data_IF_381364057282
#
_entry.id   IF_381364057282
#
_cell.length_a   1.000
_cell.length_b   1.000
_cell.length_c   1.000
_cell.angle_alpha   90.00
_cell.angle_beta   90.00
_cell.angle_gamma   90.00
#
_symmetry.space_group_name_H-M   'P 1'
#
loop_
_entity.id
_entity.type
_entity.pdbx_description
1 polymer ?
#
# COMPACT_ATOMS: atom_id res chain seq x y z
N UNK A 1 30.27 12.45 -59.33
CA UNK A 1 30.10 11.50 -58.38
C UNK A 1 30.36 9.94 -58.54
N UNK A 2 31.64 9.53 -58.38
CA UNK A 2 31.60 8.07 -58.63
C UNK A 2 30.21 7.20 -58.07
N UNK A 3 30.18 5.99 -58.32
CA UNK A 3 29.01 5.09 -57.64
C UNK A 3 29.63 4.58 -56.67
N UNK A 4 30.81 4.07 -56.38
CA UNK A 4 31.76 3.92 -55.21
C UNK A 4 31.31 5.46 -54.02
N UNK A 5 31.38 6.80 -54.26
CA UNK A 5 31.44 7.92 -53.46
C UNK A 5 30.10 7.84 -53.31
N UNK A 6 28.64 7.51 -53.82
CA UNK A 6 27.34 7.22 -53.48
C UNK A 6 27.35 6.09 -52.45
N UNK A 7 27.39 5.18 -52.71
CA UNK A 7 27.37 3.92 -51.81
C UNK A 7 28.06 4.45 -50.42
N UNK A 8 28.88 4.94 -50.10
CA UNK A 8 30.17 5.35 -49.34
C UNK A 8 29.04 6.24 -48.43
N UNK A 9 28.51 7.47 -48.94
CA UNK A 9 27.51 8.78 -48.52
C UNK A 9 26.63 7.82 -47.64
N UNK A 10 25.62 7.12 -48.60
CA UNK A 10 24.62 6.32 -48.23
C UNK A 10 24.39 5.00 -47.25
N UNK A 11 25.90 4.36 -46.94
CA UNK A 11 26.26 4.03 -46.03
C UNK A 11 26.36 4.67 -44.88
N UNK A 12 26.91 5.88 -45.04
CA UNK A 12 27.69 6.87 -43.75
C UNK A 12 25.99 7.14 -43.39
N UNK A 13 25.02 7.57 -43.90
CA UNK A 13 24.13 8.15 -43.39
C UNK A 13 23.08 6.99 -43.25
N UNK A 14 23.66 6.06 -43.50
CA UNK A 14 22.24 4.99 -43.19
C UNK A 14 22.69 4.87 -41.18
N UNK A 15 24.01 3.99 -41.16
CA UNK A 15 24.72 3.63 -40.38
C UNK A 15 24.57 4.91 -38.92
N UNK A 16 24.28 6.35 -39.55
CA UNK A 16 23.99 7.64 -38.63
C UNK A 16 22.50 7.71 -37.86
N UNK A 17 21.60 7.08 -39.53
CA UNK A 17 20.39 6.63 -38.94
C UNK A 17 19.35 5.82 -37.81
N UNK A 18 20.89 4.85 -38.19
CA UNK A 18 20.62 3.45 -37.40
C UNK A 18 21.03 4.17 -35.79
N UNK A 19 22.09 4.61 -35.71
CA UNK A 19 22.59 5.14 -33.93
C UNK A 19 21.75 6.04 -33.51
N UNK A 20 20.97 7.36 -34.58
CA UNK A 20 20.47 8.26 -33.98
C UNK A 20 18.68 7.42 -33.48
N UNK A 21 18.17 5.89 -34.50
CA UNK A 21 17.08 5.72 -34.13
C UNK A 21 17.41 4.69 -32.59
N UNK A 22 18.51 4.21 -32.48
CA UNK A 22 18.67 3.57 -30.77
C UNK A 22 18.46 4.36 -29.74
N UNK A 23 19.85 5.52 -29.97
CA UNK A 23 19.25 7.13 -29.11
C UNK A 23 18.12 7.21 -28.69
N UNK A 24 17.06 7.61 -30.33
CA UNK A 24 15.68 7.52 -30.08
C UNK A 24 14.86 6.63 -29.26
N UNK A 25 15.00 5.42 -29.47
CA UNK A 25 14.55 4.77 -28.43
C UNK A 25 14.85 4.28 -27.25
N UNK A 26 15.83 4.67 -26.95
CA UNK A 26 16.55 4.72 -25.72
C UNK A 26 16.10 5.60 -24.66
N UNK A 27 15.63 6.87 -25.63
CA UNK A 27 14.81 8.09 -24.73
C UNK A 27 13.42 7.75 -24.65
N UNK A 28 12.73 7.21 -25.46
CA UNK A 28 11.23 7.03 -25.21
C UNK A 28 11.49 5.52 -24.08
N UNK A 29 11.77 4.75 -24.29
CA UNK A 29 11.92 3.83 -23.04
C UNK A 29 11.96 4.21 -21.54
N UNK A 30 13.33 5.14 -21.25
CA UNK A 30 13.17 6.13 -20.57
C UNK A 30 12.09 6.91 -20.02
N UNK A 31 11.19 7.63 -21.13
CA UNK A 31 10.15 8.39 -20.51
C UNK A 31 8.58 7.69 -20.54
N UNK A 32 8.53 6.28 -21.18
CA UNK A 32 7.83 5.26 -21.09
C UNK A 32 7.80 5.11 -19.40
N UNK A 33 9.03 4.56 -18.74
CA UNK A 33 9.42 4.33 -17.89
C UNK A 33 8.60 5.28 -16.52
N UNK A 34 8.97 6.37 -16.49
CA UNK A 34 8.66 7.44 -16.50
C UNK A 34 7.35 7.82 -15.74
N UNK A 35 6.80 7.86 -16.96
CA UNK A 35 5.17 7.60 -16.98
C UNK A 35 4.33 6.86 -16.82
N UNK A 36 4.69 5.32 -16.90
CA UNK A 36 4.09 4.01 -15.84
C UNK A 36 4.37 4.48 -14.03
N UNK A 37 5.43 4.89 -14.19
CA UNK A 37 5.63 5.48 -12.65
C UNK A 37 4.47 6.11 -11.63
N UNK A 38 4.88 7.56 -12.93
CA UNK A 38 3.30 8.09 -12.35
C UNK A 38 2.32 7.69 -12.04
N UNK A 39 0.97 7.06 -13.15
CA UNK A 39 0.35 6.11 -13.54
C UNK A 39 0.17 5.30 -12.61
N UNK A 40 1.26 4.51 -12.59
CA UNK A 40 0.73 3.46 -10.71
C UNK A 40 0.74 4.43 -9.15
N UNK A 41 1.56 5.34 -9.57
CA UNK A 41 1.28 6.28 -8.30
C UNK A 41 0.10 6.35 -8.28
N UNK A 42 -0.45 7.33 -9.08
CA UNK A 42 -1.64 7.63 -9.43
C UNK A 42 -2.98 7.22 -9.18
N UNK A 43 -2.58 5.58 -9.76
CA UNK A 43 -3.36 4.80 -9.19
C UNK A 43 -3.88 4.42 -7.92
N UNK A 44 -2.46 3.88 -7.30
CA UNK A 44 -2.35 3.74 -6.35
C UNK A 44 -3.28 4.93 -5.15
N UNK A 45 -2.88 6.10 -5.10
CA UNK A 45 -3.67 7.32 -4.13
C UNK A 45 -4.92 7.38 -4.97
N UNK A 46 -5.83 7.29 -5.78
CA UNK A 46 -6.57 6.59 -6.57
C UNK A 46 -7.77 5.88 -5.35
N UNK A 47 -7.12 4.44 -5.05
CA UNK A 47 -8.00 3.78 -4.58
C UNK A 47 -7.17 3.70 -3.39
N UNK A 48 -6.15 4.79 -2.27
CA UNK A 48 -6.24 4.95 -0.73
C UNK A 48 -7.47 5.93 -0.66
N UNK A 49 -7.88 6.88 -1.27
CA UNK A 49 -8.60 8.05 -1.63
C UNK A 49 -9.62 7.16 -1.34
N UNK A 50 -9.95 6.45 -2.40
CA UNK A 50 -11.79 5.12 -2.11
C UNK A 50 -11.58 4.56 -1.01
N UNK A 51 -10.12 3.94 -0.10
CA UNK A 51 -10.79 3.18 0.91
C UNK A 51 -10.49 3.70 2.27
N UNK A 52 -10.37 5.55 1.91
CA UNK A 52 -10.32 6.51 3.14
C UNK A 52 -11.86 6.91 2.96
N UNK A 53 -12.40 7.14 2.06
CA UNK A 53 -14.15 7.62 1.70
C UNK A 53 -14.72 6.37 2.13
N UNK A 54 -14.41 4.94 1.69
CA UNK A 54 -15.50 3.59 2.29
C UNK A 54 -15.12 3.67 4.34
N UNK A 55 -13.55 3.94 4.21
CA UNK A 55 -13.93 4.13 5.75
C UNK A 55 -14.45 5.29 6.77
N UNK A 56 -14.57 6.44 5.80
CA UNK A 56 -15.23 7.40 6.43
C UNK A 56 -16.90 7.36 6.93
N UNK A 57 -17.19 6.84 5.70
CA UNK A 57 -18.44 6.98 5.85
C UNK A 57 -18.99 5.39 6.38
N UNK A 58 -18.48 4.17 7.16
CA UNK A 58 -18.72 3.58 7.18
C UNK A 58 -18.15 3.54 8.96
N UNK A 59 -17.80 4.35 9.25
CA UNK A 59 -17.20 4.61 11.38
C UNK A 59 -17.78 3.76 11.84
N UNK A 60 -19.39 3.50 11.99
CA UNK A 60 -20.59 3.35 12.76
C UNK A 60 -19.76 1.82 12.70
N UNK A 61 -19.74 0.63 11.80
CA UNK A 61 -19.30 -0.51 11.72
C UNK A 61 -18.45 -0.71 12.07
N UNK A 62 -16.43 0.04 11.82
CA UNK A 62 -15.51 -0.03 12.41
C UNK A 62 -15.96 -0.38 14.08
N UNK A 63 -16.79 0.66 14.98
CA UNK A 63 -16.69 1.15 16.08
C UNK A 63 -17.42 -0.69 16.59
N UNK A 64 -18.34 -1.10 16.07
CA UNK A 64 -18.75 -2.10 16.80
C UNK A 64 -17.68 -3.13 16.00
N UNK A 65 -16.86 -3.33 15.26
CA UNK A 65 -16.32 -4.29 14.91
C UNK A 65 -15.44 -4.29 16.03
N UNK A 66 -14.50 -3.18 16.24
CA UNK A 66 -13.88 -2.94 18.07
C UNK A 66 -14.21 -3.26 19.30
N UNK A 67 -15.51 -2.93 19.27
CA UNK A 67 -16.17 -2.68 20.69
C UNK A 67 -16.44 -4.36 21.38
N UNK A 68 -16.12 -5.26 20.11
CA UNK A 68 -16.85 -7.05 20.82
C UNK A 68 -18.07 -7.12 20.51
N UNK A 69 -18.63 -6.11 20.06
CA UNK A 69 -20.34 -5.89 20.25
C UNK A 69 -20.85 -7.23 18.94
N UNK A 70 -21.80 -8.19 19.20
CA UNK A 70 -22.54 -8.82 18.10
C UNK A 70 -22.61 -8.16 16.55
N UNK A 71 -21.98 -8.60 15.57
CA UNK A 71 -22.84 -8.44 14.44
C UNK A 71 -23.52 -8.99 13.49
N UNK A 72 -24.71 -7.70 13.39
CA UNK A 72 -25.60 -8.07 12.52
C UNK A 72 -25.00 -8.93 10.67
N UNK A 73 -25.85 -9.51 10.30
CA UNK A 73 -25.88 -9.92 9.05
C UNK A 73 -25.23 -8.95 7.95
N UNK A 74 -26.06 -7.62 7.64
CA UNK A 74 -25.82 -6.95 7.66
C UNK A 74 -24.87 -6.08 7.74
N UNK A 75 -24.06 -5.80 8.88
CA UNK A 75 -22.66 -5.37 9.42
C UNK A 75 -21.82 -6.37 8.83
N UNK A 76 -21.93 -7.91 9.03
CA UNK A 76 -20.91 -8.50 8.13
C UNK A 76 -20.52 -8.25 6.72
N UNK A 77 -21.55 -8.17 6.20
CA UNK A 77 -21.44 -8.04 4.94
C UNK A 77 -21.01 -6.63 4.32
N UNK A 78 -21.35 -5.41 5.09
CA UNK A 78 -21.02 -4.26 5.17
C UNK A 78 -19.17 -4.33 5.45
N UNK A 79 -18.49 -5.17 6.89
CA UNK A 79 -16.97 -5.45 6.96
C UNK A 79 -16.62 -6.01 5.12
N UNK A 80 -17.20 -7.35 4.99
CA UNK A 80 -16.42 -7.88 4.54
C UNK A 80 -16.71 -7.31 2.67
N UNK A 81 -17.31 -6.25 2.87
CA UNK A 81 -16.77 -5.94 1.13
C UNK A 81 -15.82 -4.79 1.70
N UNK A 82 -15.71 -3.89 2.57
CA UNK A 82 -14.83 -2.81 2.84
C UNK A 82 -12.82 -4.23 2.81
N UNK A 83 -12.84 -4.87 3.63
CA UNK A 83 -12.02 -5.67 3.60
C UNK A 83 -11.53 -6.19 2.60
N UNK A 84 -12.37 -6.55 1.02
CA UNK A 84 -12.13 -7.01 0.07
C UNK A 84 -11.60 -5.74 -0.84
N UNK A 85 -12.18 -4.45 -0.45
CA UNK A 85 -11.27 -3.55 -1.06
C UNK A 85 -9.91 -3.49 -0.64
N UNK A 86 -10.03 -3.08 0.78
CA UNK A 86 -8.44 -3.70 1.14
C UNK A 86 -7.33 -4.27 0.08
N UNK A 87 -8.03 -5.37 0.55
CA UNK A 87 -7.15 -6.84 0.21
C UNK A 87 -7.05 -6.67 -1.79
N UNK A 88 -8.01 -6.43 -2.40
CA UNK A 88 -7.32 -5.83 -3.99
C UNK A 88 -6.70 -5.05 -3.87
N UNK A 89 -6.69 -3.69 -3.11
CA UNK A 89 -5.76 -2.13 -3.20
C UNK A 89 -4.41 -3.05 -3.14
N UNK A 90 -4.26 -3.67 -1.84
CA UNK A 90 -2.90 -4.44 -1.75
C UNK A 90 -2.23 -5.61 -2.21
N UNK A 91 -3.35 -6.09 -3.34
CA UNK A 91 -2.77 -7.32 -4.09
C UNK A 91 -2.27 -5.90 -5.05
N UNK A 92 -2.76 -5.15 -5.48
CA UNK A 92 -2.20 -4.36 -6.64
C UNK A 92 -0.89 -3.97 -6.75
N UNK A 93 -1.33 -3.66 -4.94
CA UNK A 93 0.54 -2.77 -4.82
C UNK A 93 1.61 -3.59 -4.93
N UNK A 94 1.60 -4.85 -4.35
CA UNK A 94 2.28 -5.98 -4.68
C UNK A 94 2.51 -6.66 -5.71
N UNK A 95 1.65 -6.53 -6.60
CA UNK A 95 2.17 -6.35 -8.05
C UNK A 95 2.90 -5.45 -8.66
N UNK A 96 3.04 -4.31 -8.06
CA UNK A 96 4.10 -3.40 -8.68
C UNK A 96 5.10 -3.19 -7.56
N UNK A 97 5.57 -3.99 -6.71
CA UNK A 97 6.48 -4.02 -5.64
C UNK A 97 7.17 -5.41 -7.06
N UNK A 98 6.68 -6.18 -6.97
CA UNK A 98 7.52 -7.32 -7.80
C UNK A 98 7.66 -6.89 -8.93
N UNK A 99 7.19 -5.96 -9.58
CA UNK A 99 7.36 -5.74 -10.83
C UNK A 99 8.08 -4.37 -10.69
N UNK A 100 8.97 -4.26 -9.73
CA UNK A 100 10.09 -3.08 -9.22
C UNK A 100 9.31 -1.95 -9.51
N UNK A 101 8.22 -1.65 -9.98
CA UNK A 101 7.28 -0.03 -9.90
C UNK A 101 7.28 0.80 -8.56
N UNK A 102 6.99 -0.30 -7.35
CA UNK A 102 6.72 0.07 -5.99
C UNK A 102 8.35 -0.14 -5.75
N UNK A 103 8.64 0.67 -4.89
CA UNK A 103 9.93 0.26 -3.75
C UNK A 103 9.30 -0.41 -2.81
N UNK A 104 10.35 -0.90 -2.22
CA UNK A 104 10.52 -1.63 -0.79
C UNK A 104 9.57 -1.23 0.27
N UNK A 105 10.28 0.36 0.90
CA UNK A 105 9.92 0.93 1.67
C UNK A 105 8.28 1.17 1.76
N UNK A 106 8.19 1.53 0.51
CA UNK A 106 6.46 2.49 -0.33
C UNK A 106 6.03 0.71 0.25
N UNK A 107 6.11 0.00 -0.65
CA UNK A 107 5.08 -1.43 -0.43
C UNK A 107 4.95 -1.91 0.54
N UNK A 108 6.25 -1.72 2.09
CA UNK A 108 5.66 -2.38 3.26
C UNK A 108 5.14 -1.34 4.21
N UNK A 109 5.20 0.36 3.95
CA UNK A 109 3.85 0.86 4.30
C UNK A 109 2.80 0.66 3.96
N UNK A 110 2.19 0.40 2.66
CA UNK A 110 1.02 -0.06 2.13
C UNK A 110 0.55 -1.48 3.09
N UNK A 111 1.48 -2.42 2.80
CA UNK A 111 1.37 -3.87 3.47
C UNK A 111 0.81 -3.52 4.87
N UNK A 112 1.38 -2.53 6.00
CA UNK A 112 1.50 -2.35 6.99
C UNK A 112 -0.33 -2.57 7.47
N UNK A 113 -0.96 -2.13 6.01
CA UNK A 113 -2.90 -1.66 6.85
C UNK A 113 -3.26 -3.04 7.10
N UNK A 114 -3.02 -4.02 6.37
CA UNK A 114 -3.51 -5.18 6.43
C UNK A 114 -3.31 -5.94 7.75
N UNK A 115 -2.46 -5.68 8.57
CA UNK A 115 -2.03 -5.54 9.95
C UNK A 115 -3.02 -4.95 10.97
N UNK A 116 -3.47 -3.46 9.97
CA UNK A 116 -4.51 -3.09 11.11
C UNK A 116 -6.20 -3.70 11.11
N UNK A 117 -6.68 -4.63 10.02
CA UNK A 117 -7.60 -5.20 9.84
C UNK A 117 -7.54 -6.59 10.36
N UNK A 118 -6.70 -7.00 9.93
CA UNK A 118 -6.65 -8.34 10.23
C UNK A 118 -5.66 -9.24 11.45
N UNK A 119 -5.01 -8.51 12.23
CA UNK A 119 -4.38 -9.04 13.51
C UNK A 119 -5.77 -9.02 14.63
N UNK A 120 -6.80 -8.12 14.15
CA UNK A 120 -7.71 -8.77 15.30
C UNK A 120 -8.53 -10.06 15.36
N UNK A 121 -8.87 -10.68 16.30
CA UNK A 121 -9.78 -12.00 16.39
C UNK A 121 -10.73 -12.28 14.99
N UNK A 122 -11.73 -10.92 15.33
CA UNK A 122 -12.31 -11.55 13.89
C UNK A 122 -11.72 -11.26 12.15
N UNK A 123 -10.91 -10.38 12.15
CA UNK A 123 -10.25 -10.14 11.05
C UNK A 123 -9.50 -11.50 10.51
N UNK A 124 -8.73 -12.04 11.63
CA UNK A 124 -8.40 -13.41 11.21
C UNK A 124 -9.24 -14.47 10.98
N UNK A 125 -10.13 -14.62 11.44
CA UNK A 125 -11.74 -15.41 11.75
C UNK A 125 -12.02 -14.79 9.68
N UNK A 126 -12.26 -13.90 9.55
CA UNK A 126 -12.52 -13.58 8.21
C UNK A 126 -11.62 -13.70 7.35
N UNK A 127 -10.27 -13.76 7.29
CA UNK A 127 -9.29 -14.02 6.11
C UNK A 127 -9.49 -15.27 5.84
N UNK A 128 -9.17 -16.27 7.15
CA UNK A 128 -9.33 -17.71 7.24
C UNK A 128 -10.55 -18.30 6.30
N UNK A 129 -11.62 -17.64 6.37
CA UNK A 129 -13.21 -18.15 5.61
C UNK A 129 -13.20 -17.73 4.59
N UNK A 130 -12.81 -16.42 4.07
CA UNK A 130 -13.01 -15.75 3.12
C UNK A 130 -12.06 -15.11 2.40
N UNK A 131 -11.43 -14.58 2.96
CA UNK A 131 -10.11 -13.18 2.40
C UNK A 131 -9.17 -14.10 1.58
N UNK A 132 -8.87 -15.21 2.40
CA UNK A 132 -7.28 -15.97 1.56
C UNK A 132 -8.01 -16.49 0.24
N UNK A 133 -9.03 -16.86 -0.26
CA UNK A 133 -9.53 -17.31 -1.40
C UNK A 133 -10.39 -15.86 -2.51
N UNK A 134 -9.86 -14.81 -2.74
CA UNK A 134 -10.05 -14.35 -3.09
C UNK A 134 -8.25 -13.31 -3.75
N UNK A 135 -7.72 -13.00 -3.55
CA UNK A 135 -6.59 -12.51 -4.15
C UNK A 135 -5.83 -13.67 -4.74
N UNK A 136 -4.90 -13.79 -5.72
CA UNK A 136 -3.87 -14.63 -6.04
C UNK A 136 -3.26 -15.68 -4.91
N UNK A 137 -2.63 -16.79 -5.44
CA UNK A 137 -2.29 -17.35 -4.32
C UNK A 137 -0.51 -17.20 -3.09
N UNK A 138 -0.24 -16.28 -4.47
CA UNK A 138 1.20 -15.77 -3.83
C UNK A 138 0.74 -14.73 -2.41
N UNK A 139 -0.20 -13.45 -3.55
CA UNK A 139 -0.64 -12.63 -2.65
C UNK A 139 -0.86 -13.47 -1.17
N UNK A 140 -2.05 -14.24 -1.60
CA UNK A 140 -2.58 -14.80 -0.42
C UNK A 140 -1.54 -15.60 0.49
N UNK A 141 -0.40 -16.39 0.17
CA UNK A 141 0.27 -16.74 0.88
C UNK A 141 1.34 -15.90 1.57
N UNK A 142 1.77 -14.49 1.13
CA UNK A 142 2.40 -13.47 1.80
C UNK A 142 2.03 -12.90 3.02
N UNK A 143 0.38 -12.64 2.85
CA UNK A 143 -0.67 -12.12 3.66
C UNK A 143 -0.73 -13.68 4.75
N UNK A 144 -0.41 -14.64 4.83
CA UNK A 144 -0.53 -15.44 5.64
C UNK A 144 0.75 -15.50 6.41
N UNK A 145 1.96 -15.53 5.59
CA UNK A 145 3.04 -15.32 6.58
C UNK A 145 3.06 -13.99 7.37
N UNK A 146 3.01 -13.03 6.94
CA UNK A 146 2.85 -11.73 7.76
C UNK A 146 1.74 -11.74 9.15
N UNK A 147 0.55 -12.58 8.75
CA UNK A 147 -0.37 -12.71 9.73
C UNK A 147 0.69 -13.90 10.79
N UNK A 148 1.05 -14.80 10.47
CA UNK A 148 1.63 -15.66 11.40
C UNK A 148 2.74 -15.26 11.90
N UNK A 149 3.68 -14.17 11.70
CA UNK A 149 4.40 -13.87 11.92
C UNK A 149 4.28 -12.40 13.36
N UNK A 150 2.77 -12.10 13.18
CA UNK A 150 2.16 -10.98 14.26
C UNK A 150 1.20 -11.63 14.62
N UNK A 151 1.44 -10.69 16.29
CA UNK A 151 0.32 -11.25 17.46
C UNK A 151 -1.28 -11.05 16.91
N UNK A 152 -1.95 -11.69 17.27
CA UNK A 152 -3.22 -11.59 17.50
C UNK A 152 -3.24 -10.10 18.58
N UNK A 153 -4.59 -9.24 18.43
CA UNK A 153 -4.25 -7.97 18.60
C UNK A 153 -3.25 -6.80 18.41
N UNK A 154 -2.27 -7.03 17.75
CA UNK A 154 -1.23 -6.12 17.41
C UNK A 154 -2.27 -4.16 17.01
N UNK A 155 -3.01 -4.63 16.30
CA UNK A 155 -3.97 -3.56 15.99
C UNK A 155 -4.24 -2.79 16.97
N UNK A 156 -5.47 -3.66 17.83
CA UNK A 156 -5.97 -3.06 19.44
C UNK A 156 -5.10 -2.48 20.13
N UNK A 157 -3.85 -3.32 20.42
CA UNK A 157 -3.22 -2.88 21.02
C UNK A 157 -2.29 -1.52 20.81
N UNK A 158 -2.10 -1.31 19.74
CA UNK A 158 -1.41 0.33 18.92
C UNK A 158 -2.55 1.20 19.03
N UNK A 159 -3.94 0.80 18.77
CA UNK A 159 -5.02 1.71 18.91
C UNK A 159 -5.61 1.92 20.58
N UNK A 160 -5.14 0.94 21.17
CA UNK A 160 -5.15 1.67 22.98
C UNK A 160 -3.92 2.10 23.51
N UNK A 161 -3.13 2.31 22.83
CA UNK A 161 -1.48 3.17 23.51
C UNK A 161 -1.66 4.74 22.57
N UNK A 162 -2.30 4.83 21.69
CA UNK A 162 -1.67 5.98 20.67
C UNK A 162 -1.78 7.49 21.06
N UNK A 163 -2.88 7.37 22.53
CA UNK A 163 -3.12 8.87 23.37
C UNK A 163 -2.47 8.74 24.88
N UNK A 164 -2.49 7.70 24.93
CA UNK A 164 -1.68 7.30 26.69
C UNK A 164 -0.30 7.45 26.50
N UNK A 165 0.47 7.78 25.92
CA UNK A 165 1.52 8.53 25.84
C UNK A 165 1.74 9.55 25.95
N UNK A 166 0.85 10.48 25.49
CA UNK A 166 0.43 11.86 25.32
C UNK A 166 0.09 12.45 26.87
N UNK A 167 -0.95 11.86 26.89
CA UNK A 167 -1.33 11.64 28.93
C UNK A 167 -0.26 11.92 29.57
N UNK A 168 0.16 10.36 29.74
CA UNK A 168 1.54 10.07 30.49
C UNK A 168 2.39 11.05 30.55
N UNK A 169 2.97 11.83 29.27
CA UNK A 169 4.09 12.83 29.03
C UNK A 169 3.66 14.15 29.46
N UNK A 170 2.47 14.67 29.01
CA UNK A 170 1.79 16.13 29.54
C UNK A 170 1.56 15.85 31.34
N UNK A 171 1.20 15.01 31.77
CA UNK A 171 0.85 14.74 33.30
C UNK A 171 2.57 14.61 33.87
N UNK A 172 3.31 13.80 33.42
CA UNK A 172 5.01 14.15 33.94
C UNK A 172 5.36 15.56 33.71
N UNK A 173 4.73 16.07 32.52
CA UNK A 173 5.51 17.38 32.68
C UNK A 173 4.66 18.48 33.57
N UNK A 174 3.41 18.26 34.04
CA UNK A 174 2.29 19.12 34.61
C UNK A 174 3.11 18.63 36.11
N UNK A 175 3.26 18.05 36.56
CA UNK A 175 3.61 17.52 38.15
C UNK A 175 5.30 18.21 38.11
N UNK A 176 6.22 18.27 37.16
CA UNK A 176 7.58 19.00 37.28
C UNK A 176 7.82 20.35 37.15
N UNK A 177 6.04 20.93 36.83
CA UNK A 177 6.10 22.56 36.90
C UNK A 177 5.32 22.69 38.36
N UNK A 178 5.07 21.74 38.48
CA UNK A 178 4.13 21.72 40.39
C UNK A 178 5.01 21.54 41.33
N UNK A 179 6.47 20.83 41.29
CA UNK A 179 7.68 20.65 42.14
C UNK A 179 8.87 21.95 41.86
N UNK A 180 8.43 22.50 41.00
CA UNK A 180 9.49 23.82 41.22
C UNK A 180 9.03 24.62 41.43
N UNK A 181 9.06 25.45 42.62
CA UNK A 181 8.64 26.85 43.05
C UNK A 181 9.43 28.03 42.59
N UNK A 182 9.02 28.20 41.54
CA UNK A 182 9.87 29.74 40.93
C UNK A 182 10.23 30.32 42.00
N UNK A 183 11.84 30.47 42.09
CA UNK A 183 12.95 31.24 42.96
C UNK A 183 11.82 32.69 43.45
#
# INVERSE_FOLDING_TARGET
MTADQLNKWLTLTANFAVVAGIIFLAVEIRQNNVLLLSESRQAVMSNDQTALLVGLNNVDIFEKWMSQEELSATDQYRLSIIFIVDVRNREFEYAQYLNGVLDEQSWLSYRDVLLFNFTTPRGRIWWDKIGRNIPNAEFAAMVDELLENTPVNYAMNLLASWDTERTNRLEAELAREDDDPTP
#
